data_IF_800565648426
#
_entry.id   IF_800565648426
#
_cell.length_a   1.000
_cell.length_b   1.000
_cell.length_c   1.000
_cell.angle_alpha   90.00
_cell.angle_beta   90.00
_cell.angle_gamma   90.00
#
_symmetry.space_group_name_H-M   'P 1'
#
loop_
_entity.id
_entity.type
_entity.pdbx_description
1 polymer ?
#
# COMPACT_ATOMS: atom_id res chain seq x y z
N UNK A 1 29.86 14.94 -9.14
CA UNK A 1 29.70 13.75 -8.09
C UNK A 1 28.50 13.62 -7.06
N UNK A 2 28.52 14.73 -6.23
CA UNK A 2 28.18 15.63 -5.08
C UNK A 2 26.71 15.78 -5.36
N UNK A 3 26.19 17.03 -6.52
CA UNK A 3 25.21 17.10 -7.15
C UNK A 3 24.64 16.34 -7.52
N UNK A 4 24.74 14.87 -8.39
CA UNK A 4 24.04 13.77 -9.24
C UNK A 4 23.32 12.84 -7.83
N UNK A 5 24.41 12.85 -6.97
CA UNK A 5 24.11 12.25 -5.22
C UNK A 5 22.81 12.78 -4.60
N UNK A 6 22.45 14.18 -4.71
CA UNK A 6 21.93 15.04 -3.82
C UNK A 6 20.63 15.06 -4.58
N UNK A 7 20.87 14.80 -6.11
CA UNK A 7 19.44 15.22 -7.16
C UNK A 7 18.63 13.28 -6.63
N UNK A 8 19.19 12.56 -6.74
CA UNK A 8 19.21 10.90 -6.66
C UNK A 8 18.39 10.93 -5.39
N UNK A 9 18.81 11.49 -4.00
CA UNK A 9 18.19 11.77 -3.12
C UNK A 9 16.94 12.39 -2.86
N UNK A 10 16.84 13.80 -3.46
CA UNK A 10 15.57 14.23 -3.48
C UNK A 10 14.62 13.71 -4.50
N UNK A 11 14.76 13.24 -5.84
CA UNK A 11 13.82 11.63 -6.13
C UNK A 11 13.65 10.62 -5.63
N UNK A 12 13.76 10.19 -4.27
CA UNK A 12 13.73 8.94 -3.29
C UNK A 12 13.29 9.59 -2.08
N UNK A 13 13.25 10.83 -1.81
CA UNK A 13 12.22 11.61 -1.11
C UNK A 13 11.15 11.75 -1.28
N UNK A 14 10.44 12.36 -2.66
CA UNK A 14 9.51 12.48 -3.59
C UNK A 14 8.77 11.03 -3.64
N UNK A 15 9.75 10.39 -3.94
CA UNK A 15 8.58 8.65 -4.33
C UNK A 15 8.30 8.40 -2.52
N UNK A 16 8.77 8.68 -1.65
CA UNK A 16 8.85 8.30 0.10
C UNK A 16 7.46 9.05 -0.05
N UNK A 17 7.07 9.82 0.06
CA UNK A 17 5.62 11.03 0.04
C UNK A 17 4.80 10.21 -0.76
N UNK A 18 4.64 10.49 -2.04
CA UNK A 18 4.21 9.67 -2.70
C UNK A 18 3.67 8.53 -2.63
N UNK A 19 3.75 7.56 -2.49
CA UNK A 19 3.78 5.92 -1.76
C UNK A 19 3.41 5.98 -0.61
N UNK A 20 3.68 6.76 0.69
CA UNK A 20 2.62 6.50 1.67
C UNK A 20 1.16 7.22 1.79
N UNK A 21 1.38 8.28 0.93
CA UNK A 21 0.10 9.27 0.36
C UNK A 21 -0.59 8.32 -0.18
N UNK A 22 -0.16 7.35 -1.22
CA UNK A 22 -1.03 6.40 -1.83
C UNK A 22 -1.50 5.26 -1.11
N UNK A 23 -0.82 4.70 0.09
CA UNK A 23 -1.02 4.05 1.00
C UNK A 23 -2.15 4.45 2.01
N UNK A 24 -2.49 5.87 2.25
CA UNK A 24 -3.25 6.33 3.40
C UNK A 24 -4.99 6.90 2.18
N UNK A 25 -4.15 7.09 0.85
CA UNK A 25 -5.65 6.96 0.09
C UNK A 25 -6.30 6.03 -0.30
N UNK A 26 -5.49 4.62 -0.73
CA UNK A 26 -6.19 3.43 -0.79
C UNK A 26 -6.90 3.10 0.43
N UNK A 27 -6.52 3.44 1.62
CA UNK A 27 -7.23 2.78 3.15
C UNK A 27 -8.39 3.68 2.96
N UNK A 28 -8.58 4.72 2.98
CA UNK A 28 -10.09 5.64 2.82
C UNK A 28 -10.81 4.98 1.57
N UNK A 29 -10.56 4.78 0.82
CA UNK A 29 -11.00 3.90 -0.17
C UNK A 29 -11.93 2.74 0.69
N UNK A 30 -10.61 2.13 1.05
CA UNK A 30 -11.47 0.94 1.62
C UNK A 30 -12.22 0.52 3.09
N UNK A 31 -11.96 2.20 3.59
CA UNK A 31 -13.02 2.03 4.74
C UNK A 31 -14.34 2.27 3.41
N UNK A 32 -14.13 3.18 3.45
CA UNK A 32 -15.79 3.26 2.36
C UNK A 32 -16.37 2.45 1.50
N UNK A 33 -15.21 1.30 1.31
CA UNK A 33 -15.88 0.13 1.11
C UNK A 33 -16.63 -0.49 1.96
N UNK A 34 -16.27 -0.66 3.26
CA UNK A 34 -16.48 -1.23 4.38
C UNK A 34 -17.99 -0.55 4.98
N UNK A 35 -17.82 0.71 4.75
CA UNK A 35 -19.23 1.85 5.48
C UNK A 35 -20.16 1.49 4.39
N UNK A 36 -19.86 1.30 2.94
CA UNK A 36 -20.97 0.91 2.05
C UNK A 36 -21.86 -0.65 2.57
N UNK A 37 -23.42 -0.04 2.54
CA UNK A 37 -24.14 -0.98 3.01
C UNK A 37 -24.30 -2.32 1.89
N UNK A 38 -23.66 -1.88 0.17
CA UNK A 38 -24.09 -2.96 -0.51
C UNK A 38 -22.88 -3.97 -0.96
N UNK A 39 -23.01 -5.01 -1.33
CA UNK A 39 -21.48 -5.45 -1.65
C UNK A 39 -20.60 -4.84 -2.66
N UNK A 40 -19.39 -4.84 -2.56
CA UNK A 40 -18.74 -4.36 -3.60
C UNK A 40 -17.78 -5.25 -4.54
N UNK A 41 -18.43 -5.49 -5.68
CA UNK A 41 -17.29 -6.36 -6.32
C UNK A 41 -16.04 -5.30 -6.96
N UNK A 42 -15.32 -6.34 -6.84
CA UNK A 42 -14.04 -6.07 -7.52
C UNK A 42 -13.46 -6.09 -8.76
N UNK A 43 -13.17 -5.79 -9.79
CA UNK A 43 -12.35 -6.75 -11.42
C UNK A 43 -11.22 -5.77 -11.37
N UNK A 44 -10.01 -7.05 -11.00
CA UNK A 44 -8.81 -6.85 -11.99
C UNK A 44 -8.17 -6.55 -13.24
N UNK A 45 -7.95 -5.37 -13.67
CA UNK A 45 -7.76 -5.55 -15.15
C UNK A 45 -5.84 -5.20 -14.79
N UNK A 46 -5.34 -4.40 -14.49
CA UNK A 46 -3.79 -4.75 -13.68
C UNK A 46 -4.37 -4.09 -12.25
N UNK A 47 -3.16 -4.32 -11.56
CA UNK A 47 -3.21 -3.97 -9.91
C UNK A 47 -1.70 -4.12 -9.66
N UNK A 48 -1.23 -3.14 -9.04
CA UNK A 48 -0.01 -3.12 -8.19
C UNK A 48 -0.09 -2.10 -6.83
N UNK A 49 0.09 -2.84 -5.63
CA UNK A 49 0.53 -2.30 -4.49
C UNK A 49 -1.29 -2.00 -3.39
N UNK A 50 -1.33 -0.97 -3.90
CA UNK A 50 -2.40 -0.67 -3.26
C UNK A 50 -4.30 -1.27 -4.11
N UNK A 51 -4.03 -1.02 -5.09
CA UNK A 51 -5.03 -1.76 -6.74
C UNK A 51 -4.71 -3.12 -6.04
N UNK A 52 -3.72 -3.79 -5.50
CA UNK A 52 -4.29 -5.42 -5.05
C UNK A 52 -4.87 -5.62 -3.88
N UNK A 53 -4.26 -4.62 -3.40
CA UNK A 53 -5.17 -4.58 -1.67
C UNK A 53 -6.39 -3.93 -1.95
N UNK A 54 -6.75 -3.39 -2.27
CA UNK A 54 -8.47 -3.11 -2.61
C UNK A 54 -9.38 -4.08 -3.30
N UNK A 55 -8.56 -4.93 -4.43
CA UNK A 55 -9.24 -6.32 -5.38
C UNK A 55 -9.08 -6.87 -4.21
N UNK A 56 -8.61 -7.25 -3.06
CA UNK A 56 -8.21 -8.11 -1.94
C UNK A 56 -9.81 -7.98 -1.15
N UNK A 57 -10.28 -6.79 -0.75
CA UNK A 57 -11.07 -6.04 -0.01
C UNK A 57 -12.40 -6.09 -0.08
N UNK A 58 -12.67 -6.98 -1.60
CA UNK A 58 -13.99 -6.47 -2.12
C UNK A 58 -14.98 -8.09 -1.61
N UNK A 59 -16.36 -7.91 -1.57
CA UNK A 59 -17.37 -8.78 -0.96
C UNK A 59 -16.21 -10.03 -1.53
N UNK A 60 -16.36 -10.99 -0.43
CA UNK A 60 -16.30 -12.77 -1.01
C UNK A 60 -16.99 -13.36 -1.79
N UNK A 61 -16.57 -13.89 -2.92
CA UNK A 61 -17.55 -14.47 -3.65
C UNK A 61 -17.46 -13.41 -5.06
N UNK A 62 -16.96 -12.37 -4.24
CA UNK A 62 -17.37 -10.74 -6.07
C UNK A 62 -16.05 -10.30 -5.94
N UNK A 63 -15.30 -10.97 -6.03
CA UNK A 63 -13.53 -10.73 -6.02
C UNK A 63 -12.86 -11.47 -7.88
N UNK A 64 -12.91 -10.48 -8.96
CA UNK A 64 -12.67 -11.65 -9.98
C UNK A 64 -11.42 -10.32 -10.69
N UNK A 65 -10.26 -11.72 -11.72
CA UNK A 65 -9.18 -10.94 -12.18
C UNK A 65 -9.46 -11.00 -13.65
N UNK A 66 -9.13 -10.77 -14.51
CA UNK A 66 -9.21 -10.55 -16.34
C UNK A 66 -7.93 -11.92 -15.93
N UNK A 67 -8.25 -13.02 -17.27
CA UNK A 67 -7.35 -13.81 -17.45
C UNK A 67 -5.96 -13.64 -17.80
N UNK A 68 -5.93 -12.14 -18.17
CA UNK A 68 -4.45 -11.75 -18.97
C UNK A 68 -4.10 -10.15 -17.58
N UNK A 69 -4.96 -10.53 -16.40
CA UNK A 69 -4.37 -9.17 -15.59
C UNK A 69 -3.22 -9.95 -14.89
N UNK A 70 -2.10 -8.87 -14.31
CA UNK A 70 -1.21 -9.26 -13.53
C UNK A 70 -1.66 -8.25 -12.36
N UNK A 71 -1.05 -8.98 -11.13
CA UNK A 71 -1.21 -8.58 -9.79
C UNK A 71 0.33 -8.66 -8.83
N UNK A 72 0.85 -7.63 -8.57
CA UNK A 72 1.64 -6.94 -7.68
C UNK A 72 1.77 -6.87 -6.41
N UNK A 73 1.93 -7.47 -5.35
CA UNK A 73 2.23 -7.00 -4.22
C UNK A 73 3.29 -6.88 -3.67
N UNK A 74 3.48 -6.06 -3.60
CA UNK A 74 5.24 -5.23 -2.95
C UNK A 74 5.24 -4.83 -1.80
N UNK A 75 6.44 -4.76 -1.09
CA UNK A 75 6.23 -3.62 0.27
C UNK A 75 6.11 -2.24 -0.65
N UNK A 76 6.24 -1.40 0.47
CA UNK A 76 5.77 -0.24 -0.07
C UNK A 76 7.79 0.37 0.41
N UNK A 77 8.55 0.27 -0.84
CA UNK A 77 9.78 0.55 -0.72
C UNK A 77 9.93 1.87 0.13
N UNK A 78 10.84 2.03 1.08
CA UNK A 78 11.22 3.08 1.69
C UNK A 78 12.34 3.44 2.79
N UNK A 79 13.23 4.14 2.37
CA UNK A 79 14.45 4.73 3.13
C UNK A 79 14.15 5.90 3.54
N UNK A 80 13.93 6.68 4.88
CA UNK A 80 13.48 7.65 5.84
C UNK A 80 14.75 8.23 5.77
N UNK A 81 14.61 9.72 5.56
CA UNK A 81 15.87 10.99 6.23
C UNK A 81 14.90 12.39 6.03
N UNK A 82 15.83 13.09 7.21
CA UNK A 82 15.43 14.15 7.61
C UNK A 82 16.06 14.18 8.62
N UNK A 83 15.51 15.82 9.69
CA UNK A 83 16.52 15.95 10.83
C UNK A 83 15.67 14.85 11.94
N UNK A 84 16.73 14.13 12.69
CA UNK A 84 16.41 13.03 13.73
C UNK A 84 14.90 12.45 14.06
N UNK A 85 14.36 13.91 14.24
CA UNK A 85 13.52 13.87 15.35
C UNK A 85 12.31 13.57 14.29
N UNK A 86 11.81 14.51 13.69
CA UNK A 86 10.60 14.38 12.76
C UNK A 86 10.52 13.24 11.61
N UNK A 87 11.91 12.65 11.59
CA UNK A 87 12.24 11.32 10.72
C UNK A 87 11.83 10.13 11.70
N UNK A 88 12.08 9.91 12.94
CA UNK A 88 11.63 8.81 13.73
C UNK A 88 10.35 8.89 13.81
N UNK A 89 9.18 9.74 13.59
CA UNK A 89 7.84 9.49 13.82
C UNK A 89 7.66 9.25 12.54
N UNK A 90 7.77 10.20 11.65
CA UNK A 90 7.83 9.26 10.15
C UNK A 90 7.55 8.03 9.80
N UNK A 91 9.10 7.37 10.39
CA UNK A 91 9.29 5.99 10.47
C UNK A 91 8.45 5.13 10.68
N UNK A 92 8.31 5.36 12.54
CA UNK A 92 7.10 4.87 13.19
C UNK A 92 5.69 5.05 12.96
N UNK A 93 5.00 6.16 12.34
CA UNK A 93 3.66 6.22 11.10
C UNK A 93 3.96 5.09 10.27
N UNK A 94 4.63 5.13 9.39
CA UNK A 94 5.43 4.36 8.15
C UNK A 94 4.93 2.50 8.45
N UNK A 95 6.02 2.43 9.85
CA UNK A 95 6.13 0.72 10.54
C UNK A 95 4.31 0.45 10.50
N UNK A 96 3.90 1.88 11.36
CA UNK A 96 2.34 1.02 11.76
C UNK A 96 1.23 1.11 10.92
N UNK A 97 1.79 1.74 9.52
CA UNK A 97 0.81 1.40 8.69
C UNK A 97 0.66 0.08 7.72
N UNK A 98 2.20 0.02 7.24
CA UNK A 98 2.66 -1.02 7.61
C UNK A 98 2.09 -2.60 7.70
N UNK A 99 2.33 -2.51 9.05
CA UNK A 99 1.57 -3.44 10.12
C UNK A 99 -0.14 -3.72 9.71
N UNK A 100 -0.60 -2.13 10.09
CA UNK A 100 -2.13 -2.44 9.65
C UNK A 100 -2.60 -2.96 8.31
N UNK A 101 -2.45 -2.86 7.26
CA UNK A 101 -2.45 -3.28 6.16
C UNK A 101 -2.24 -4.79 5.80
N UNK A 102 -0.87 -5.19 6.87
CA UNK A 102 -0.56 -6.70 6.18
C UNK A 102 -1.58 -7.29 6.92
N UNK A 103 -1.95 -7.16 7.84
CA UNK A 103 -3.15 -7.38 9.10
C UNK A 103 -4.26 -8.17 8.47
N UNK A 104 -4.67 -6.45 7.49
CA UNK A 104 -6.22 -6.43 7.16
C UNK A 104 -5.62 -7.65 5.63
N UNK A 105 -4.80 -7.97 4.89
CA UNK A 105 -4.32 -8.37 3.42
C UNK A 105 -4.85 -9.70 4.09
N UNK A 106 -4.45 -10.40 5.32
CA UNK A 106 -3.73 -11.54 5.83
C UNK A 106 -5.36 -12.37 6.11
N UNK A 107 -6.01 -11.00 6.98
CA UNK A 107 -6.95 -12.04 7.09
C UNK A 107 -8.25 -11.62 6.20
N UNK A 108 -8.29 -10.85 4.78
CA UNK A 108 -8.88 -10.70 3.89
C UNK A 108 -8.65 -12.21 2.65
N UNK A 109 -7.30 -12.71 2.80
CA UNK A 109 -6.79 -13.49 2.02
C UNK A 109 -6.69 -15.12 2.56
N UNK A 110 -6.60 -15.04 3.62
CA UNK A 110 -6.80 -16.57 4.48
C UNK A 110 -5.46 -16.76 4.45
N UNK A 111 -4.06 -16.20 4.03
CA UNK A 111 -2.93 -16.15 4.23
C UNK A 111 -1.98 -15.76 5.58
N UNK A 112 -1.44 -16.38 6.03
CA UNK A 112 -0.39 -16.72 6.98
C UNK A 112 0.55 -15.25 6.48
N UNK A 113 0.78 -14.32 7.77
CA UNK A 113 1.12 -13.20 7.80
C UNK A 113 3.40 -13.81 7.22
N UNK A 114 3.63 -13.94 6.19
CA UNK A 114 5.22 -14.06 5.62
C UNK A 114 5.40 -12.60 6.55
N UNK A 115 6.17 -12.83 7.88
CA UNK A 115 7.48 -11.45 7.91
C UNK A 115 8.68 -11.46 7.75
N UNK A 116 8.65 -11.28 6.08
CA UNK A 116 10.73 -10.94 6.01
C UNK A 116 10.86 -9.73 6.21
#
# INVERSE_FOLDING_TARGET
MAAQIRRARYNEYASLSKNYLLGLSGMGIYDAMKLCKADVSTVCLFAAFMGAFLLASGTKGKKFCMPKARLMIHQPLGTAGGKETKMGIRIRKMAYHKIKLYKILSRITGKLRSMG
#
